data_IF_433230454952
#
_entry.id   IF_433230454952
#
_cell.length_a   1.000
_cell.length_b   1.000
_cell.length_c   1.000
_cell.angle_alpha   90.00
_cell.angle_beta   90.00
_cell.angle_gamma   90.00
#
_symmetry.space_group_name_H-M   'P 1'
#
loop_
_entity.id
_entity.type
_entity.pdbx_description
1 polymer ?
#
# COMPACT_ATOMS: atom_id res chain seq x y z
N UNK A 1 -7.92 0.02 10.57
CA UNK A 1 -6.56 0.07 9.66
C UNK A 1 -6.68 -1.10 8.32
N UNK A 2 -5.65 -0.69 7.36
CA UNK A 2 -5.86 -1.81 6.23
C UNK A 2 -4.46 -2.14 5.92
N UNK A 3 -4.56 -3.56 5.55
CA UNK A 3 -3.19 -3.98 5.33
C UNK A 3 -3.34 -4.08 3.69
N UNK A 4 -2.22 -3.88 2.78
CA UNK A 4 -1.91 -4.49 1.51
C UNK A 4 -0.70 -5.21 1.77
N UNK A 5 -0.91 -6.45 1.44
CA UNK A 5 -0.04 -7.77 1.49
C UNK A 5 0.51 -8.85 0.27
N UNK A 6 1.68 -8.93 -0.04
CA UNK A 6 1.88 -9.13 -1.22
C UNK A 6 3.01 -9.79 -1.05
N UNK A 7 3.04 -11.73 -1.82
CA UNK A 7 4.15 -12.34 -2.03
C UNK A 7 3.62 -13.77 -3.36
N UNK A 8 4.05 -14.38 -3.47
CA UNK A 8 4.55 -15.24 -4.77
C UNK A 8 3.32 -16.03 -4.81
N UNK A 9 3.40 -16.92 -3.88
CA UNK A 9 1.52 -17.66 -3.46
C UNK A 9 0.78 -18.07 -2.83
N UNK A 10 -0.73 -17.86 -2.89
CA UNK A 10 -1.35 -17.82 -2.24
C UNK A 10 -1.57 -19.12 -1.20
N UNK A 11 -1.33 -20.14 -1.81
CA UNK A 11 -1.18 -21.30 -1.06
C UNK A 11 -0.31 -21.87 0.28
N UNK A 12 1.26 -21.29 -0.24
CA UNK A 12 2.41 -21.34 0.63
C UNK A 12 3.11 -20.40 1.25
N UNK A 13 3.21 -19.28 0.71
CA UNK A 13 3.57 -17.77 1.21
C UNK A 13 2.86 -16.76 1.86
N UNK A 14 1.59 -17.19 2.14
CA UNK A 14 -0.22 -16.61 3.02
C UNK A 14 0.82 -16.36 3.93
N UNK A 15 1.50 -16.01 4.71
CA UNK A 15 2.01 -15.60 6.06
C UNK A 15 1.34 -15.27 6.93
N UNK A 16 0.85 -15.63 8.30
CA UNK A 16 -0.67 -15.23 9.37
C UNK A 16 -1.85 -14.93 8.51
N UNK A 17 -2.06 -16.42 7.61
CA UNK A 17 -3.87 -15.89 7.07
C UNK A 17 -4.35 -16.55 7.76
N UNK A 18 -4.68 -17.28 8.56
CA UNK A 18 -5.47 -17.46 9.51
C UNK A 18 -5.97 -16.65 10.61
N UNK A 19 -4.56 -15.88 11.04
CA UNK A 19 -4.46 -14.96 12.10
C UNK A 19 -5.09 -12.98 11.13
N UNK A 20 -4.71 -12.89 10.48
CA UNK A 20 -5.27 -11.73 9.55
C UNK A 20 -6.80 -11.71 8.99
N UNK A 21 -7.30 -13.46 8.70
CA UNK A 21 -8.98 -13.49 8.64
C UNK A 21 -9.73 -12.94 9.90
N UNK A 22 -8.59 -13.28 11.23
CA UNK A 22 -9.29 -13.51 12.16
C UNK A 22 -9.56 -12.68 12.85
N UNK A 23 -8.54 -11.34 12.86
CA UNK A 23 -8.28 -10.18 12.72
C UNK A 23 -9.53 -9.09 11.63
N UNK A 24 -9.85 -9.63 10.58
CA UNK A 24 -10.62 -9.50 9.66
C UNK A 24 -12.28 -9.69 10.48
N UNK A 25 -12.36 -10.55 10.53
CA UNK A 25 -13.44 -11.26 11.36
C UNK A 25 -13.79 -9.97 12.77
N UNK A 26 -12.89 -10.03 13.65
CA UNK A 26 -13.57 -9.10 14.98
C UNK A 26 -13.40 -8.09 14.61
N UNK A 27 -12.92 -7.13 13.11
CA UNK A 27 -13.35 -5.83 12.70
C UNK A 27 -11.97 -4.90 12.95
N UNK A 28 -10.98 -5.63 13.68
CA UNK A 28 -9.60 -4.71 13.80
C UNK A 28 -9.05 -4.47 12.97
N UNK A 29 -8.82 -5.80 12.22
CA UNK A 29 -8.31 -5.47 10.31
C UNK A 29 -9.70 -4.79 9.47
N UNK A 30 -9.95 -3.66 9.21
CA UNK A 30 -10.86 -3.11 8.65
C UNK A 30 -10.83 -3.55 7.07
N UNK A 31 -9.68 -4.16 6.15
CA UNK A 31 -9.36 -4.05 4.87
C UNK A 31 -8.28 -5.16 5.08
N UNK A 32 -8.07 -5.49 4.19
CA UNK A 32 -7.18 -6.35 3.45
C UNK A 32 -6.87 -6.74 1.66
N UNK A 33 -6.15 -5.88 1.66
CA UNK A 33 -5.86 -6.39 -0.47
C UNK A 33 -4.23 -7.69 -0.24
N UNK A 34 -4.95 -8.72 -1.23
CA UNK A 34 -3.49 -9.40 -1.34
C UNK A 34 -3.18 -9.38 -2.88
N UNK A 35 -2.15 -9.20 -2.97
CA UNK A 35 -1.03 -9.51 -4.45
C UNK A 35 0.01 -10.84 -4.77
N UNK A 36 -0.74 -11.82 -4.95
CA UNK A 36 0.00 -12.87 -5.24
C UNK A 36 0.73 -12.79 -6.79
N UNK A 37 1.98 -12.64 -6.51
CA UNK A 37 2.66 -12.39 -8.21
C UNK A 37 2.63 -13.62 -9.00
N UNK A 38 2.23 -15.37 -8.65
CA UNK A 38 2.39 -15.80 -9.43
C UNK A 38 1.47 -16.68 -9.55
N UNK A 39 0.40 -16.31 -9.02
CA UNK A 39 -1.10 -17.66 -9.25
C UNK A 39 -1.58 -16.97 -10.27
N UNK A 40 -1.34 -16.21 -10.89
CA UNK A 40 -1.76 -15.76 -12.45
C UNK A 40 -0.72 -15.19 -13.29
N UNK A 41 -0.94 -15.55 -14.86
CA UNK A 41 -0.20 -15.03 -15.85
C UNK A 41 0.39 -13.82 -15.79
N UNK A 42 -0.34 -12.46 -15.07
CA UNK A 42 -0.01 -11.02 -15.14
C UNK A 42 0.60 -11.25 -13.84
N UNK A 43 1.69 -10.63 -13.47
CA UNK A 43 2.34 -10.18 -12.05
C UNK A 43 1.51 -9.38 -11.45
N UNK A 44 0.94 -9.29 -10.33
CA UNK A 44 0.29 -8.45 -9.72
C UNK A 44 1.13 -7.97 -8.12
N UNK A 45 1.51 -6.90 -7.98
CA UNK A 45 2.54 -6.77 -6.69
C UNK A 45 1.25 -5.75 -6.00
N UNK A 46 1.89 -5.27 -4.66
CA UNK A 46 0.67 -4.34 -3.20
C UNK A 46 1.14 -2.46 -4.25
N UNK A 47 1.81 -2.67 -5.07
CA UNK A 47 1.53 -1.42 -5.81
C UNK A 47 0.40 -1.22 -7.40
N UNK A 48 0.15 -2.68 -7.46
CA UNK A 48 -1.06 -2.35 -8.05
C UNK A 48 -2.03 -2.23 -7.40
N UNK A 49 -2.36 -2.78 -6.55
CA UNK A 49 -3.46 -2.62 -5.38
C UNK A 49 -4.24 -1.30 -5.10
N UNK A 50 -2.31 -0.95 -4.66
CA UNK A 50 -2.84 0.59 -4.10
C UNK A 50 -3.51 1.34 -4.98
N UNK A 51 -2.90 1.29 -6.74
CA UNK A 51 -3.62 2.28 -7.38
C UNK A 51 -4.70 1.51 -7.57
N UNK A 52 -4.95 0.45 -7.59
CA UNK A 52 -6.96 -0.49 -7.96
C UNK A 52 -7.90 0.73 -6.84
N UNK A 53 -7.08 0.68 -5.68
CA UNK A 53 -7.91 1.54 -4.63
C UNK A 53 -7.55 2.93 -4.52
N UNK A 54 -6.89 3.33 -5.28
CA UNK A 54 -6.17 4.92 -5.14
C UNK A 54 -7.08 6.22 -4.75
N UNK A 55 -8.49 5.79 -5.03
CA UNK A 55 -9.37 7.23 -4.45
C UNK A 55 -9.76 6.60 -2.84
N UNK A 56 -9.79 5.57 -2.57
CA UNK A 56 -9.85 5.54 -0.89
C UNK A 56 -8.63 5.73 0.10
N UNK A 57 -7.77 5.18 -0.54
CA UNK A 57 -6.48 5.09 -0.09
C UNK A 57 -5.87 6.73 -0.21
N UNK A 58 -6.49 7.27 -1.10
CA UNK A 58 -5.98 8.55 -1.18
C UNK A 58 -7.43 9.89 -0.11
N UNK A 59 -8.47 9.56 -0.09
CA UNK A 59 -9.26 9.84 1.02
C UNK A 59 -8.61 9.47 2.84
N UNK A 60 -8.09 8.06 2.68
CA UNK A 60 -7.72 7.87 4.25
C UNK A 60 -6.37 8.72 4.21
N UNK A 61 -5.27 8.79 3.17
CA UNK A 61 -4.34 10.01 3.40
C UNK A 61 -4.54 11.43 4.06
N UNK A 62 -6.07 11.67 2.72
CA UNK A 62 -6.53 13.22 3.48
C UNK A 62 -6.66 13.33 4.94
N UNK A 63 -7.74 12.09 5.06
CA UNK A 63 -7.99 12.11 6.89
C UNK A 63 -7.34 11.88 8.13
N UNK A 64 -6.02 11.82 7.67
CA UNK A 64 -5.11 11.99 8.63
C UNK A 64 -4.43 10.77 9.00
N UNK A 65 -4.59 9.54 7.90
CA UNK A 65 -4.19 8.06 8.06
C UNK A 65 -2.52 8.14 8.10
N UNK A 66 -1.94 7.43 8.43
CA UNK A 66 -0.56 7.06 8.52
C UNK A 66 -0.05 5.51 7.76
N UNK A 67 0.47 5.90 6.87
CA UNK A 67 1.48 4.89 6.20
C UNK A 67 3.07 4.47 6.64
N UNK A 68 2.55 3.04 6.48
CA UNK A 68 3.57 2.37 6.95
C UNK A 68 4.22 1.32 5.84
N UNK A 69 5.09 1.33 5.49
CA UNK A 69 6.02 0.13 4.13
C UNK A 69 7.07 -0.47 4.68
N UNK A 70 7.00 -1.70 5.00
CA UNK A 70 7.91 -2.68 5.63
C UNK A 70 8.29 -3.38 4.08
N UNK A 71 9.61 -4.14 4.18
CA UNK A 71 10.31 -5.01 2.75
C UNK A 71 11.09 -4.93 2.01
N UNK A 72 11.33 -5.21 1.36
CA UNK A 72 12.92 -4.88 -0.23
C UNK A 72 12.85 -3.36 -0.37
N UNK A 73 13.73 -2.81 0.22
CA UNK A 73 14.06 -1.36 -0.19
C UNK A 73 14.53 -1.07 -1.99
N UNK A 74 14.85 -2.35 -2.53
CA UNK A 74 15.52 -1.80 -3.70
C UNK A 74 14.70 -2.01 -5.05
N UNK A 75 13.53 -2.45 -4.64
CA UNK A 75 12.17 -2.93 -5.88
C UNK A 75 11.18 -2.30 -5.16
N UNK A 76 11.15 -2.74 -4.13
CA UNK A 76 9.13 -2.50 -3.57
C UNK A 76 9.11 -1.18 -3.20
N UNK A 77 9.88 -0.98 -2.19
CA UNK A 77 9.80 0.79 -1.70
C UNK A 77 9.40 2.22 -2.72
N UNK A 78 10.22 1.49 -3.98
CA UNK A 78 10.44 2.68 -4.79
C UNK A 78 9.26 2.79 -5.50
N UNK A 79 8.60 1.13 -5.53
CA UNK A 79 7.21 1.10 -6.45
C UNK A 79 6.45 1.80 -6.13
N UNK A 80 6.24 1.51 -4.40
CA UNK A 80 5.45 1.74 -3.69
C UNK A 80 4.93 3.57 -3.48
N UNK A 81 6.73 4.22 -3.40
CA UNK A 81 6.62 5.55 -3.26
C UNK A 81 6.10 6.13 -4.88
N UNK A 82 6.38 5.62 -5.91
CA UNK A 82 5.84 5.90 -7.18
C UNK A 82 3.67 5.72 -7.25
N UNK A 83 3.26 4.43 -6.97
CA UNK A 83 2.22 4.42 -6.66
C UNK A 83 1.60 5.25 -5.83
N UNK A 84 2.03 5.98 -5.13
CA UNK A 84 1.27 6.79 -4.10
C UNK A 84 1.49 8.37 -4.62
N UNK A 85 2.51 8.95 -5.64
CA UNK A 85 2.57 10.16 -6.26
C UNK A 85 1.50 9.82 -7.40
N UNK A 86 1.28 8.79 -8.46
CA UNK A 86 0.72 8.52 -8.93
C UNK A 86 -0.96 8.65 -8.61
N UNK A 87 -1.20 8.32 -7.50
CA UNK A 87 -2.76 7.95 -6.64
C UNK A 87 -2.88 9.56 -6.08
N UNK A 88 -1.95 10.53 -5.73
CA UNK A 88 -2.55 11.66 -5.57
C UNK A 88 -2.29 12.58 -6.76
N UNK A 89 -1.63 12.55 -7.77
CA UNK A 89 -2.46 12.98 -8.91
C UNK A 89 -3.15 12.66 -9.46
N UNK A 90 -3.85 11.41 -9.67
CA UNK A 90 -4.97 10.82 -10.51
C UNK A 90 -6.40 11.17 -8.86
N UNK A 91 -5.84 11.16 -8.18
CA UNK A 91 -7.48 11.43 -6.97
C UNK A 91 -7.25 12.64 -6.34
N UNK A 92 -6.02 13.22 -5.92
CA UNK A 92 -5.71 14.43 -5.67
C UNK A 92 -6.23 15.51 -6.49
N UNK A 93 -6.17 15.79 -7.41
CA UNK A 93 -5.68 16.86 -8.68
C UNK A 93 -4.50 17.34 -8.67
N UNK A 94 -3.52 16.45 -8.19
CA UNK A 94 -1.99 17.63 -8.16
C UNK A 94 -1.46 17.37 -9.51
N UNK A 95 -0.96 18.33 -9.68
CA UNK A 95 -0.15 18.19 -10.74
C UNK A 95 1.37 17.37 -10.25
N UNK A 96 2.36 16.46 -11.17
CA UNK A 96 3.17 15.69 -10.62
C UNK A 96 4.04 16.35 -9.33
N UNK A 97 4.64 17.28 -9.65
CA UNK A 97 5.63 18.16 -8.44
C UNK A 97 5.01 18.55 -7.28
N UNK A 98 3.49 19.00 -7.29
CA UNK A 98 2.67 18.63 -5.86
C UNK A 98 2.85 17.51 -5.34
N UNK A 99 2.34 16.57 -6.02
CA UNK A 99 2.24 15.13 -5.45
C UNK A 99 3.56 14.58 -4.97
N UNK A 100 4.78 14.96 -5.59
CA UNK A 100 5.78 14.45 -4.99
C UNK A 100 6.29 15.87 -3.77
N UNK A 101 6.16 16.58 -4.07
CA UNK A 101 5.97 17.33 -2.42
C UNK A 101 4.75 17.20 -1.46
N UNK A 102 3.65 16.44 -1.87
CA UNK A 102 2.62 15.84 -0.66
C UNK A 102 3.48 14.54 0.29
N UNK A 103 3.71 13.85 -0.85
CA UNK A 103 4.42 12.51 -0.62
C UNK A 103 5.44 12.97 0.56
N UNK A 104 6.51 13.41 0.57
CA UNK A 104 7.64 14.45 1.00
C UNK A 104 6.63 14.95 2.37
N UNK A 105 5.39 15.86 2.49
CA UNK A 105 4.99 16.46 3.22
C UNK A 105 4.71 15.02 4.47
N UNK A 106 4.31 14.14 4.18
CA UNK A 106 3.48 13.20 4.67
C UNK A 106 4.91 12.23 5.35
N UNK A 107 5.69 12.42 4.88
CA UNK A 107 7.52 11.38 5.79
C UNK A 107 7.53 12.91 6.68
N UNK A 108 8.06 14.46 6.34
CA UNK A 108 8.11 15.01 7.37
C UNK A 108 7.40 14.77 8.38
N UNK A 109 6.03 14.69 8.39
CA UNK A 109 4.69 14.54 9.46
C UNK A 109 4.30 13.50 9.73
N UNK A 110 5.58 12.69 9.75
CA UNK A 110 6.20 10.98 10.20
C UNK A 110 4.55 10.58 10.23
N UNK A 111 4.01 10.61 9.09
CA UNK A 111 2.51 9.76 8.30
C UNK A 111 2.84 9.00 7.47
N UNK A 112 4.52 9.10 6.75
CA UNK A 112 4.82 8.03 6.19
C UNK A 112 5.99 7.57 6.54
N UNK A 113 6.35 6.39 7.15
CA UNK A 113 7.08 5.81 7.66
C UNK A 113 7.57 4.13 6.53
N UNK A 114 8.58 4.33 6.39
CA UNK A 114 9.57 3.26 5.43
C UNK A 114 10.74 1.74 6.60
N UNK A 115 9.99 0.86 6.82
CA UNK A 115 11.41 -0.07 7.24
C UNK A 115 11.56 -0.94 6.71
N UNK A 116 12.59 -0.87 5.83
CA UNK A 116 13.22 -1.62 4.33
C UNK A 116 14.74 -2.05 4.29
N UNK A 117 15.02 -2.81 3.94
CA UNK A 117 15.91 -3.34 3.99
C UNK A 117 16.53 -4.23 2.69
#
# INVERSE_FOLDING_TARGET
NWLFFGEQHRATDFYYHDELDALGRSGTLTRLDTAFSRDQRAKVYVQDRMREHGAQLWSWLRDGAHLYVCGDASRMAKDVDRALRDIAVAHGGLDPDAAAAQVKQLASDRRYVRDVY
#
